data_IF_271333452835
#
_entry.id   IF_271333452835
#
_cell.length_a   1.000
_cell.length_b   1.000
_cell.length_c   1.000
_cell.angle_alpha   90.00
_cell.angle_beta   90.00
_cell.angle_gamma   90.00
#
_symmetry.space_group_name_H-M   'P 1'
#
loop_
_entity.id
_entity.type
_entity.pdbx_description
1 polymer ?
#
# COMPACT_ATOMS: atom_id res chain seq x y z
N UNK A 1 -19.11 -7.38 6.90
CA UNK A 1 -19.00 -5.80 7.59
C UNK A 1 -17.26 -4.89 7.11
N UNK A 2 -17.86 -4.10 6.65
CA UNK A 2 -16.17 -3.12 6.75
C UNK A 2 -15.83 -3.06 7.72
N UNK A 3 -14.47 -3.40 8.16
CA UNK A 3 -13.80 -2.76 9.22
C UNK A 3 -13.30 -1.51 9.45
N UNK A 4 -13.73 -0.27 9.57
CA UNK A 4 -13.48 1.06 9.41
C UNK A 4 -11.89 1.81 10.42
N UNK A 5 -11.78 1.06 11.25
CA UNK A 5 -10.76 1.55 12.22
C UNK A 5 -9.39 0.51 11.50
N UNK A 6 -9.36 -0.33 10.88
CA UNK A 6 -8.78 -1.26 10.26
C UNK A 6 -8.05 0.19 8.65
N UNK A 7 -9.32 0.16 8.01
CA UNK A 7 -9.41 0.72 6.92
C UNK A 7 -8.50 2.36 7.12
N UNK A 8 -8.86 3.00 8.50
CA UNK A 8 -8.39 4.44 8.57
C UNK A 8 -6.62 3.74 8.67
N UNK A 9 -6.07 2.76 9.63
CA UNK A 9 -4.79 2.39 10.18
C UNK A 9 -4.18 2.13 8.80
N UNK A 10 -4.68 1.49 7.68
CA UNK A 10 -4.06 1.19 6.45
C UNK A 10 -3.87 2.44 5.40
N UNK A 11 -5.01 3.22 5.73
CA UNK A 11 -4.80 4.91 5.51
C UNK A 11 -3.40 5.37 5.42
N UNK A 12 -3.70 5.24 7.08
CA UNK A 12 -2.72 6.75 7.90
C UNK A 12 -0.85 5.66 7.41
N UNK A 13 -1.15 4.74 7.32
CA UNK A 13 0.11 3.72 6.83
C UNK A 13 0.98 4.30 5.48
N UNK A 14 -0.35 4.37 4.50
CA UNK A 14 0.22 4.77 3.33
C UNK A 14 0.29 6.36 3.07
N UNK A 15 -0.26 6.86 3.75
CA UNK A 15 0.00 8.56 4.29
C UNK A 15 1.42 9.04 4.37
N UNK A 16 1.69 8.07 5.84
CA UNK A 16 3.42 8.07 6.67
C UNK A 16 4.18 7.84 5.27
N UNK A 17 4.06 7.08 4.62
CA UNK A 17 5.19 6.76 3.67
C UNK A 17 5.05 7.67 2.50
N UNK A 18 3.99 8.31 1.81
CA UNK A 18 3.86 9.43 0.91
C UNK A 18 4.60 10.98 1.46
N UNK A 19 4.21 10.88 3.10
CA UNK A 19 5.32 11.75 3.82
C UNK A 19 6.41 11.43 3.67
N UNK A 20 6.68 10.38 4.14
CA UNK A 20 8.19 10.37 4.30
C UNK A 20 9.54 9.80 3.05
N UNK A 21 8.25 9.92 1.98
CA UNK A 21 8.46 9.42 0.55
C UNK A 21 9.69 8.30 0.60
N UNK A 22 9.25 7.72 1.54
CA UNK A 22 9.78 5.85 1.79
C UNK A 22 9.15 4.54 1.83
N UNK A 23 8.74 3.63 1.28
CA UNK A 23 9.41 3.74 0.14
C UNK A 23 8.96 4.45 -1.04
N UNK A 24 9.77 5.34 -2.09
CA UNK A 24 9.32 5.99 -2.92
C UNK A 24 8.51 5.46 -3.86
N UNK A 25 8.73 4.05 -4.21
CA UNK A 25 7.71 2.87 -4.73
C UNK A 25 5.97 3.39 -4.85
N UNK A 26 5.75 3.93 -3.34
CA UNK A 26 4.45 4.30 -2.62
C UNK A 26 3.93 5.50 -3.56
N UNK A 27 4.68 5.99 -4.05
CA UNK A 27 3.98 8.09 -4.41
C UNK A 27 4.55 7.40 -6.16
N UNK A 28 5.41 6.32 -6.54
CA UNK A 28 5.67 6.31 -8.42
C UNK A 28 4.25 5.64 -8.96
N UNK A 29 3.54 4.29 -7.71
CA UNK A 29 2.72 3.57 -8.18
C UNK A 29 1.26 4.40 -7.40
N UNK A 30 1.48 5.39 -6.74
CA UNK A 30 -0.01 6.37 -6.79
C UNK A 30 -0.03 7.36 -8.00
N UNK A 31 1.35 7.82 -8.52
CA UNK A 31 1.42 8.58 -10.06
C UNK A 31 0.68 7.64 -10.99
N UNK A 32 1.49 6.77 -10.95
CA UNK A 32 1.29 6.03 -11.92
C UNK A 32 -0.48 5.41 -12.57
N UNK A 33 -1.20 5.09 -11.07
CA UNK A 33 -2.34 4.66 -10.89
C UNK A 33 -3.08 5.85 -11.64
N UNK A 34 -3.14 6.92 -11.02
CA UNK A 34 -3.85 8.34 -11.74
C UNK A 34 -3.64 9.06 -12.80
N UNK A 35 -2.37 8.55 -13.48
CA UNK A 35 -2.38 9.12 -15.04
C UNK A 35 -2.95 7.99 -15.54
N UNK A 36 -2.94 6.86 -15.10
CA UNK A 36 -3.79 5.18 -15.83
C UNK A 36 -5.47 5.47 -15.69
N UNK A 37 -5.84 6.93 -15.28
CA UNK A 37 -7.52 7.18 -14.96
C UNK A 37 -8.03 6.62 -13.63
N UNK A 38 -7.52 6.17 -12.55
CA UNK A 38 -8.20 5.85 -11.25
C UNK A 38 -8.51 7.29 -10.49
N UNK A 39 -9.04 7.35 -9.30
CA UNK A 39 -9.71 8.34 -8.57
C UNK A 39 -8.54 7.92 -7.26
N UNK A 40 -8.24 9.37 -6.80
CA UNK A 40 -7.21 9.57 -5.77
C UNK A 40 -7.59 7.58 -4.33
N UNK A 41 -8.91 7.98 -4.31
CA UNK A 41 -9.44 7.29 -3.59
C UNK A 41 -9.52 5.67 -3.98
N UNK A 42 -9.53 5.26 -5.26
CA UNK A 42 -9.02 4.25 -5.72
C UNK A 42 -7.75 3.85 -6.07
N UNK A 43 -6.74 4.30 -6.31
CA UNK A 43 -5.24 4.29 -5.98
C UNK A 43 -4.79 4.39 -4.91
N UNK A 44 -5.74 4.33 -3.88
CA UNK A 44 -5.37 4.18 -2.22
C UNK A 44 -5.57 2.97 -1.88
N UNK A 45 -6.54 2.93 -2.20
CA UNK A 45 -7.41 1.67 -2.15
C UNK A 45 -6.90 0.27 -2.41
N UNK A 46 -6.10 0.51 -3.75
CA UNK A 46 -5.08 -0.62 -4.79
C UNK A 46 -3.60 -0.55 -3.54
N UNK A 47 -3.26 0.61 -3.83
CA UNK A 47 -2.09 0.50 -2.61
C UNK A 47 -2.04 0.01 -1.60
N UNK A 48 -3.22 0.14 -0.41
CA UNK A 48 -3.80 -0.56 0.66
C UNK A 48 -3.42 -2.29 0.62
N UNK A 49 -4.07 -2.42 -0.73
CA UNK A 49 -3.73 -4.25 -1.15
C UNK A 49 -2.59 -4.81 -0.45
N UNK A 50 -1.17 -3.87 -1.26
CA UNK A 50 -0.19 -4.11 -0.57
C UNK A 50 0.45 -4.17 0.45
N UNK A 51 -0.14 -2.73 1.39
CA UNK A 51 -0.12 -2.73 2.56
C UNK A 51 -0.38 -4.02 3.16
N UNK A 52 -1.59 -4.37 3.02
CA UNK A 52 -2.17 -5.36 4.11
C UNK A 52 -1.81 -6.39 3.39
N UNK A 53 -0.95 -7.31 2.59
CA UNK A 53 -0.53 -8.11 2.26
C UNK A 53 0.62 -8.33 3.02
N UNK A 54 1.56 -7.28 3.21
CA UNK A 54 2.81 -7.24 3.92
C UNK A 54 2.65 -7.51 5.68
N UNK A 55 1.11 -7.15 6.00
CA UNK A 55 1.32 -6.77 7.06
C UNK A 55 0.63 -8.11 7.51
N UNK A 56 -0.09 -9.50 6.43
CA UNK A 56 -0.27 -10.43 6.83
C UNK A 56 0.88 -11.56 6.53
N UNK A 57 1.60 -11.51 5.77
CA UNK A 57 3.02 -11.82 5.79
C UNK A 57 3.77 -12.24 7.10
N UNK A 58 4.13 -11.02 7.47
CA UNK A 58 4.74 -9.98 8.84
C UNK A 58 4.18 -11.27 9.95
N UNK A 59 2.64 -10.55 9.76
CA UNK A 59 1.59 -11.27 11.74
C UNK A 59 0.95 -12.44 11.25
N UNK A 60 0.80 -13.24 10.07
CA UNK A 60 0.50 -14.58 10.03
C UNK A 60 1.35 -15.39 9.88
N UNK A 61 2.67 -15.26 9.31
CA UNK A 61 3.36 -16.42 9.06
C UNK A 61 4.65 -16.23 10.00
N UNK A 62 5.09 -14.88 10.50
CA UNK A 62 5.89 -14.62 11.63
C UNK A 62 7.30 -14.08 10.80
N UNK A 63 7.52 -13.69 9.40
CA UNK A 63 8.17 -12.97 8.76
C UNK A 63 8.83 -12.24 8.82
N UNK A 64 10.18 -11.83 8.94
CA UNK A 64 10.25 -10.49 8.75
C UNK A 64 9.81 -9.31 7.72
N UNK A 65 9.80 -8.24 7.53
CA UNK A 65 9.02 -7.07 6.72
C UNK A 65 10.28 -7.19 5.80
N UNK A 66 9.83 -7.00 4.28
CA UNK A 66 10.45 -7.77 3.08
C UNK A 66 9.91 -6.53 2.65
N UNK A 67 10.73 -5.58 2.42
CA UNK A 67 10.95 -4.40 1.20
C UNK A 67 11.25 -4.88 -0.01
N UNK A 68 11.93 -6.24 -0.63
CA UNK A 68 11.69 -6.17 -1.95
C UNK A 68 10.20 -6.33 -2.18
N UNK A 69 9.59 -7.57 -1.74
CA UNK A 69 8.71 -8.21 -1.56
C UNK A 69 7.30 -7.32 -1.61
N UNK A 70 7.55 -6.56 -0.72
CA UNK A 70 6.45 -4.99 -0.47
C UNK A 70 6.28 -4.30 -2.23
N UNK A 71 7.66 -3.63 -2.65
CA UNK A 71 7.56 -3.36 -3.71
C UNK A 71 7.38 -3.84 -5.41
N UNK A 72 7.65 -5.29 -4.97
CA UNK A 72 6.69 -6.03 -6.12
C UNK A 72 5.65 -6.43 -6.20
N UNK A 73 4.64 -6.15 -4.79
CA UNK A 73 3.75 -5.88 -4.79
C UNK A 73 2.29 -4.82 -5.23
N UNK A 74 3.26 -3.46 -4.88
CA UNK A 74 3.35 -2.20 -5.38
C UNK A 74 3.29 -2.07 -6.87
N UNK A 75 4.39 -2.58 -7.54
CA UNK A 75 4.15 -2.43 -8.66
C UNK A 75 3.36 -3.56 -9.97
N UNK A 76 2.68 -4.71 -9.43
CA UNK A 76 1.61 -5.68 -9.74
C UNK A 76 0.26 -4.81 -9.75
N UNK A 77 0.04 -3.48 -9.36
CA UNK A 77 -1.13 -2.97 -8.75
C UNK A 77 -1.91 -2.54 -10.63
N UNK A 78 -3.09 -2.91 -10.94
CA UNK A 78 -3.92 -2.18 -12.08
C UNK A 78 -4.96 -1.81 -11.85
#
# INVERSE_FOLDING_TARGET
MVNLHLQQAILEVIENQLRANDPPETRQNLDRLLASGYSREDALKLIGQAVVTEIWEVMSQGKPYDAKRYIQALNKLK
#
